data_IF_581354107730
#
_entry.id   IF_581354107730
#
_cell.length_a   1.000
_cell.length_b   1.000
_cell.length_c   1.000
_cell.angle_alpha   90.00
_cell.angle_beta   90.00
_cell.angle_gamma   90.00
#
_symmetry.space_group_name_H-M   'P 1'
#
loop_
_entity.id
_entity.type
_entity.pdbx_description
1 polymer ?
#
# COMPACT_ATOMS: atom_id res chain seq x y z
N UNK A 1 10.35 1.32 26.31
CA UNK A 1 8.96 0.11 26.99
C UNK A 1 8.38 -0.62 26.00
N UNK A 2 8.16 -1.70 27.06
CA UNK A 2 7.66 -3.02 26.17
C UNK A 2 6.24 -2.84 25.92
N UNK A 3 5.96 -3.52 24.91
CA UNK A 3 4.48 -3.22 24.60
C UNK A 3 3.57 -4.17 25.42
N UNK A 4 2.56 -3.81 26.12
CA UNK A 4 1.39 -4.65 26.35
C UNK A 4 1.12 -5.46 25.94
N UNK A 5 0.31 -6.27 26.70
CA UNK A 5 -0.69 -7.41 26.07
C UNK A 5 -1.49 -6.73 24.98
N UNK A 6 -2.50 -5.32 25.78
CA UNK A 6 -3.39 -5.10 24.93
C UNK A 6 -2.83 -4.29 24.18
N UNK A 7 -1.77 -3.85 23.83
CA UNK A 7 -1.20 -2.90 22.29
C UNK A 7 -0.65 -4.28 21.47
N UNK A 8 -0.18 -5.17 22.16
CA UNK A 8 -0.28 -6.24 20.75
C UNK A 8 -1.32 -6.89 20.42
N UNK A 9 -2.71 -6.89 21.01
CA UNK A 9 -3.93 -7.40 20.56
C UNK A 9 -4.63 -6.24 19.39
N UNK A 10 -4.44 -5.20 20.08
CA UNK A 10 -4.72 -3.90 19.35
C UNK A 10 -4.20 -3.99 18.25
N UNK A 11 -2.70 -4.18 17.97
CA UNK A 11 -1.81 -4.51 16.81
C UNK A 11 -2.24 -5.21 16.05
N UNK A 12 -2.95 -6.95 16.30
CA UNK A 12 -3.05 -7.82 15.67
C UNK A 12 -4.68 -7.51 15.02
N UNK A 13 -5.12 -7.17 16.14
CA UNK A 13 -6.93 -6.49 15.14
C UNK A 13 -6.55 -5.44 13.69
N UNK A 14 -5.62 -4.16 14.42
CA UNK A 14 -5.90 -3.32 13.55
C UNK A 14 -4.93 -3.41 12.00
N UNK A 15 -3.50 -3.91 12.44
CA UNK A 15 -2.88 -4.47 11.01
C UNK A 15 -3.24 -5.45 10.48
N UNK A 16 -3.59 -6.90 11.11
CA UNK A 16 -3.73 -8.18 10.44
C UNK A 16 -4.96 -8.43 9.97
N UNK A 17 -6.28 -8.37 10.98
CA UNK A 17 -7.77 -8.59 10.83
C UNK A 17 -8.57 -7.75 10.28
N UNK A 18 -8.10 -6.14 10.85
CA UNK A 18 -8.83 -5.28 10.12
C UNK A 18 -9.17 -4.80 8.80
N UNK A 19 -7.39 -4.94 7.59
CA UNK A 19 -6.87 -4.80 6.73
C UNK A 19 -7.97 -5.77 5.48
N UNK A 20 -8.19 -6.83 6.49
CA UNK A 20 -8.44 -8.45 5.60
C UNK A 20 -10.56 -7.99 5.65
N UNK A 21 -11.19 -7.17 7.00
CA UNK A 21 -12.43 -7.30 6.66
C UNK A 21 -12.78 -5.71 5.57
N UNK A 22 -12.42 -5.01 5.90
CA UNK A 22 -11.86 -3.74 4.97
C UNK A 22 -11.48 -4.16 3.81
N UNK A 23 -10.74 -5.01 3.28
CA UNK A 23 -10.47 -5.47 2.12
C UNK A 23 -11.98 -6.23 1.29
N UNK A 24 -11.87 -7.17 2.30
CA UNK A 24 -13.14 -8.03 1.61
C UNK A 24 -14.81 -7.14 1.21
N UNK A 25 -14.60 -6.48 1.96
CA UNK A 25 -15.82 -5.19 2.37
C UNK A 25 -15.75 -4.37 0.18
N UNK A 26 -14.60 -3.78 0.22
CA UNK A 26 -14.54 -3.06 -0.95
C UNK A 26 -13.87 -4.50 -2.25
N UNK A 27 -13.60 -5.59 -1.99
CA UNK A 27 -13.35 -6.38 -3.32
C UNK A 27 -15.44 -6.82 -3.72
N UNK A 28 -16.12 -7.18 -2.83
CA UNK A 28 -17.45 -7.02 -2.98
C UNK A 28 -18.01 -6.05 -3.79
N UNK A 29 -17.59 -4.76 -3.10
CA UNK A 29 -18.19 -3.60 -3.62
C UNK A 29 -17.77 -3.68 -5.35
N UNK A 30 -16.31 -3.71 -6.05
CA UNK A 30 -15.75 -3.91 -6.61
C UNK A 30 -16.27 -5.55 -7.70
N UNK A 31 -17.24 -5.56 -7.31
CA UNK A 31 -17.08 -7.24 -7.89
C UNK A 31 -16.41 -8.30 -8.24
N UNK A 32 -15.06 -8.20 -7.02
CA UNK A 32 -13.96 -9.01 -6.86
C UNK A 32 -14.45 -10.07 -6.10
N UNK A 33 -13.72 -11.09 -6.68
CA UNK A 33 -13.45 -12.44 -5.62
C UNK A 33 -12.82 -12.17 -4.40
N UNK A 34 -13.03 -11.60 -3.14
CA UNK A 34 -12.26 -11.51 -2.14
C UNK A 34 -11.72 -13.34 -1.70
N UNK A 35 -10.37 -13.34 -1.84
CA UNK A 35 -9.71 -14.16 -1.36
C UNK A 35 -9.14 -13.85 -0.09
N UNK A 36 -8.27 -14.62 1.09
CA UNK A 36 -7.85 -14.13 1.69
C UNK A 36 -6.45 -12.65 1.64
N UNK A 37 -5.84 -12.96 0.81
CA UNK A 37 -4.47 -12.35 0.36
C UNK A 37 -4.88 -11.44 -0.27
N UNK A 38 -5.88 -11.55 -1.21
CA UNK A 38 -6.41 -10.15 -1.98
C UNK A 38 -7.08 -9.31 -0.84
N UNK A 39 -8.04 -10.04 -0.25
CA UNK A 39 -9.15 -9.02 0.51
C UNK A 39 -7.76 -8.02 1.94
N UNK A 40 -6.87 -8.88 2.08
CA UNK A 40 -5.39 -8.40 3.11
C UNK A 40 -5.37 -7.35 1.80
N UNK A 41 -4.33 -7.30 0.82
CA UNK A 41 -3.44 -6.40 0.00
C UNK A 41 -5.09 -5.00 -0.01
N UNK A 42 -6.02 -5.74 -1.10
CA UNK A 42 -7.10 -4.33 -1.18
C UNK A 42 -7.41 -3.48 0.03
N UNK A 43 -7.54 -4.01 1.31
CA UNK A 43 -7.44 -3.50 2.63
C UNK A 43 -6.35 -2.57 2.73
N UNK A 44 -5.18 -3.19 2.98
CA UNK A 44 -4.26 -2.27 3.07
C UNK A 44 -3.91 -0.88 1.43
N UNK A 45 -4.45 -1.09 0.27
CA UNK A 45 -4.51 -0.28 -0.62
C UNK A 45 -6.01 0.84 -0.31
N UNK A 46 -6.95 0.46 0.39
CA UNK A 46 -8.02 0.97 0.87
C UNK A 46 -7.97 1.91 1.95
N UNK A 47 -7.11 1.28 2.65
CA UNK A 47 -6.49 2.20 4.10
C UNK A 47 -5.81 3.46 3.80
N UNK A 48 -4.51 3.00 2.61
CA UNK A 48 -3.54 3.71 2.44
C UNK A 48 -4.79 5.20 1.84
N UNK A 49 -5.06 4.87 0.58
CA UNK A 49 -5.76 5.48 -0.23
C UNK A 49 -6.53 6.75 0.52
N UNK A 50 -7.46 5.95 1.58
CA UNK A 50 -8.84 6.92 2.62
C UNK A 50 -7.49 7.37 3.47
N UNK A 51 -6.84 7.29 4.28
CA UNK A 51 -5.67 8.41 4.61
C UNK A 51 -5.51 9.20 4.05
N UNK A 52 -4.30 9.16 2.66
CA UNK A 52 -4.19 9.65 1.90
C UNK A 52 -4.88 10.86 1.54
N UNK A 53 -6.22 10.81 1.43
CA UNK A 53 -7.60 11.90 1.12
C UNK A 53 -7.87 12.64 1.99
N UNK A 54 -7.43 11.81 3.28
CA UNK A 54 -8.47 12.88 4.70
C UNK A 54 -6.92 13.68 5.17
N UNK A 55 -5.74 13.19 5.05
CA UNK A 55 -4.61 13.97 6.15
C UNK A 55 -4.41 14.60 5.15
N UNK A 56 -4.51 14.76 4.18
CA UNK A 56 -3.14 16.06 3.32
C UNK A 56 -4.43 17.01 3.72
N UNK A 57 -5.65 17.15 3.29
CA UNK A 57 -6.36 18.14 3.38
C UNK A 57 -6.18 18.61 4.97
N UNK A 58 -6.13 17.82 5.76
CA UNK A 58 -6.14 18.35 7.36
C UNK A 58 -4.49 18.78 8.03
N UNK A 59 -3.67 18.26 6.85
CA UNK A 59 -2.27 19.13 7.41
C UNK A 59 -2.34 20.54 6.66
N UNK A 60 -2.96 20.64 5.83
CA UNK A 60 -2.83 21.90 4.82
C UNK A 60 -3.64 22.88 5.95
N UNK A 61 -4.83 22.61 6.38
CA UNK A 61 -5.75 23.43 7.13
C UNK A 61 -5.29 23.36 8.53
N UNK A 62 -4.00 22.49 9.04
CA UNK A 62 -3.48 22.74 10.00
C UNK A 62 -3.93 22.45 11.25
N UNK A 63 -5.08 20.95 10.66
CA UNK A 63 -6.07 20.67 12.20
C UNK A 63 -5.15 19.85 13.17
N UNK A 64 -5.25 19.42 14.25
CA UNK A 64 -4.83 18.63 15.29
C UNK A 64 -4.64 17.32 14.75
N UNK A 65 -3.98 16.69 14.95
CA UNK A 65 -3.69 15.31 14.93
C UNK A 65 -4.61 13.86 15.38
N UNK A 66 -4.85 14.43 16.24
CA UNK A 66 -6.75 13.76 16.83
C UNK A 66 -7.44 14.08 16.38
N UNK A 67 -7.79 15.02 15.59
CA UNK A 67 -9.00 14.94 14.45
C UNK A 67 -8.87 14.32 13.35
N UNK A 68 -7.23 14.23 12.66
CA UNK A 68 -7.28 13.43 11.90
C UNK A 68 -7.31 11.74 12.31
N UNK A 69 -6.78 11.32 13.88
CA UNK A 69 -7.45 10.07 14.12
C UNK A 69 -8.56 10.09 13.88
N UNK A 70 -9.50 10.73 14.57
CA UNK A 70 -10.76 10.50 14.80
C UNK A 70 -11.59 10.04 14.01
N UNK A 71 -11.32 11.41 12.29
CA UNK A 71 -11.86 11.13 10.95
C UNK A 71 -11.75 9.60 10.35
N UNK A 72 -10.52 9.58 10.17
CA UNK A 72 -9.83 8.67 9.72
C UNK A 72 -10.63 7.32 10.46
N UNK A 73 -10.14 6.90 11.63
CA UNK A 73 -10.83 5.81 12.18
C UNK A 73 -12.01 5.63 12.31
N UNK A 74 -13.17 6.75 12.17
CA UNK A 74 -14.56 6.68 11.82
C UNK A 74 -15.13 6.01 10.62
N UNK A 75 -13.92 7.17 9.62
CA UNK A 75 -14.68 6.57 7.98
C UNK A 75 -13.80 4.49 8.01
N UNK A 76 -13.00 4.27 8.66
CA UNK A 76 -12.69 2.74 8.92
C UNK A 76 -13.86 2.03 9.61
N UNK A 77 -14.21 2.55 10.84
CA UNK A 77 -15.51 1.57 11.53
C UNK A 77 -16.58 1.14 10.41
N UNK A 78 -16.80 2.70 9.67
CA UNK A 78 -18.06 2.53 8.89
C UNK A 78 -17.81 1.70 7.69
N UNK A 79 -16.60 1.37 6.98
CA UNK A 79 -16.63 0.46 6.22
C UNK A 79 -16.57 -1.04 6.63
N UNK A 80 -16.12 -1.30 8.09
CA UNK A 80 -15.77 -2.42 8.62
C UNK A 80 -17.24 -2.83 8.91
N UNK A 81 -18.08 -1.95 9.34
CA UNK A 81 -19.48 -2.27 9.88
C UNK A 81 -20.69 -2.41 8.26
N UNK A 82 -20.45 -1.23 7.54
CA UNK A 82 -20.70 -1.81 5.91
C UNK A 82 -20.69 -2.94 5.28
N UNK A 83 -19.08 -3.24 5.67
CA UNK A 83 -18.89 -4.98 5.58
C UNK A 83 -20.11 -6.41 6.46
N UNK A 84 -20.08 -5.56 7.42
CA UNK A 84 -20.91 -6.76 8.75
C UNK A 84 -22.34 -6.68 8.24
N UNK A 85 -22.93 -5.57 8.52
CA UNK A 85 -24.30 -5.76 7.71
C UNK A 85 -24.74 -6.12 6.49
N UNK A 86 -23.97 -5.63 5.29
CA UNK A 86 -23.70 -6.37 4.25
C UNK A 86 -23.54 -8.15 4.03
N UNK A 87 -22.95 -8.52 5.47
CA UNK A 87 -22.18 -9.89 5.72
C UNK A 87 -21.06 -10.07 4.45
N UNK A 88 -20.47 -9.31 4.27
CA UNK A 88 -19.70 -9.68 2.39
C UNK A 88 -18.23 -10.28 2.87
N UNK A 89 -18.20 -10.77 4.08
CA UNK A 89 -17.49 -11.82 4.88
C UNK A 89 -17.45 -13.92 4.34
N UNK A 90 -19.09 -13.53 4.17
CA UNK A 90 -19.77 -14.35 3.58
C UNK A 90 -19.40 -14.93 2.26
N UNK A 91 -18.83 -14.03 1.50
CA UNK A 91 -18.29 -13.97 -0.05
C UNK A 91 -16.79 -14.46 -0.02
N UNK A 92 -16.42 -14.61 1.09
CA UNK A 92 -15.00 -14.72 1.30
C UNK A 92 -14.32 -16.42 0.46
N UNK A 93 -13.86 -16.53 0.09
CA UNK A 93 -13.43 -18.06 -0.96
C UNK A 93 -12.25 -18.44 -0.58
N UNK A 94 -12.33 -19.09 0.28
CA UNK A 94 -10.77 -20.48 -0.04
C UNK A 94 -10.88 -20.78 -1.06
N UNK A 95 -9.42 -20.63 -1.67
CA UNK A 95 -9.24 -21.31 -3.03
C UNK A 95 -8.47 -22.91 -2.47
N UNK A 96 -9.67 -23.67 -3.20
CA UNK A 96 -9.07 -25.68 -3.38
C UNK A 96 -7.52 -25.54 -3.80
N UNK A 97 -6.48 -25.59 -3.14
CA UNK A 97 -5.03 -26.15 -3.18
C UNK A 97 -4.54 -27.70 -3.52
N UNK A 98 -4.31 -27.64 -4.75
CA UNK A 98 -3.71 -29.45 -5.15
C UNK A 98 -3.01 -29.65 -3.56
N UNK A 99 -2.58 -30.84 -3.50
CA UNK A 99 -2.08 -31.31 -2.60
C UNK A 99 -0.52 -31.53 -3.14
N UNK A 100 -0.26 -31.45 -4.41
CA UNK A 100 1.23 -31.15 -4.53
C UNK A 100 1.69 -29.84 -4.52
N UNK A 101 1.05 -28.83 -4.14
CA UNK A 101 1.16 -27.58 -3.84
C UNK A 101 1.46 -27.10 -2.98
N UNK A 102 1.32 -27.85 -1.55
CA UNK A 102 1.16 -27.74 0.09
C UNK A 102 2.80 -27.66 0.25
N UNK A 103 3.64 -28.14 -0.07
CA UNK A 103 5.39 -28.29 0.30
C UNK A 103 5.27 -26.73 -0.53
N UNK A 104 5.13 -26.39 -1.49
CA UNK A 104 5.71 -24.91 -2.39
C UNK A 104 4.98 -24.34 -1.27
N UNK A 105 3.63 -24.03 -0.81
CA UNK A 105 3.21 -23.26 0.36
C UNK A 105 4.08 -23.30 1.23
N UNK A 106 4.14 -24.41 1.76
CA UNK A 106 5.16 -24.25 3.38
C UNK A 106 6.57 -23.77 3.14
N UNK A 107 7.36 -23.93 2.47
CA UNK A 107 8.69 -23.34 1.86
C UNK A 107 8.92 -22.24 1.48
N UNK A 108 7.11 -21.49 0.96
CA UNK A 108 7.23 -20.00 0.59
C UNK A 108 6.74 -19.33 2.35
N UNK A 109 5.87 -20.10 3.13
CA UNK A 109 5.66 -19.62 3.93
C UNK A 109 7.03 -19.16 5.05
N UNK A 110 7.88 -20.50 5.24
CA UNK A 110 8.87 -20.70 5.98
C UNK A 110 9.99 -19.54 5.11
N UNK A 111 10.31 -19.50 4.05
CA UNK A 111 10.96 -18.49 3.32
C UNK A 111 10.78 -16.70 4.09
N UNK A 112 9.56 -16.80 3.76
CA UNK A 112 8.98 -15.27 4.32
C UNK A 112 9.47 -14.79 5.81
N UNK A 113 8.89 -15.98 6.78
CA UNK A 113 9.23 -15.63 7.85
C UNK A 113 11.23 -15.52 8.22
N UNK A 114 11.91 -16.39 7.76
CA UNK A 114 12.88 -16.12 7.17
C UNK A 114 13.63 -14.69 7.05
N UNK A 115 12.72 -14.27 5.95
CA UNK A 115 13.08 -13.10 5.09
C UNK A 115 12.55 -12.19 6.51
N UNK A 116 11.36 -11.65 7.16
CA UNK A 116 11.15 -11.18 8.56
C UNK A 116 12.57 -11.40 9.64
N UNK A 117 12.83 -12.11 9.94
CA UNK A 117 14.43 -12.49 10.51
C UNK A 117 15.21 -11.74 10.73
N UNK A 118 15.38 -11.91 8.95
CA UNK A 118 16.91 -11.18 8.32
C UNK A 118 16.70 -9.89 8.94
N UNK A 119 15.39 -9.06 8.34
CA UNK A 119 14.82 -7.61 8.75
C UNK A 119 15.32 -7.01 9.69
N UNK A 120 14.75 -7.72 10.96
CA UNK A 120 15.58 -7.50 12.34
C UNK A 120 16.97 -7.04 12.67
N UNK A 121 17.48 -8.59 11.92
CA UNK A 121 19.40 -8.56 11.98
C UNK A 121 20.19 -7.69 10.70
N UNK A 122 19.50 -7.24 10.23
CA UNK A 122 20.04 -6.51 9.26
C UNK A 122 19.68 -4.87 9.32
N UNK A 123 18.60 -4.52 10.48
CA UNK A 123 18.19 -3.44 10.09
C UNK A 123 19.01 -2.44 10.47
N UNK A 124 18.82 -1.13 9.25
CA UNK A 124 19.90 0.07 9.14
C UNK A 124 19.00 1.04 9.83
N UNK A 125 19.58 1.58 11.46
CA UNK A 125 18.96 2.79 11.75
C UNK A 125 19.95 3.65 10.97
N UNK A 126 19.34 4.94 10.51
CA UNK A 126 20.63 5.48 10.08
C UNK A 126 19.68 7.35 9.55
N UNK A 127 20.33 8.05 9.06
CA UNK A 127 19.82 9.48 8.85
C UNK A 127 18.22 9.46 8.35
N UNK A 128 17.96 8.79 7.83
CA UNK A 128 16.39 8.85 7.20
C UNK A 128 15.56 8.68 8.55
N UNK A 129 16.20 8.01 9.72
CA UNK A 129 14.97 8.43 10.87
C UNK A 129 14.90 9.41 11.02
N UNK A 130 15.20 10.18 11.12
CA UNK A 130 15.09 12.05 11.64
C UNK A 130 14.17 12.58 10.39
N UNK A 131 13.72 11.85 9.51
CA UNK A 131 12.72 12.15 8.68
C UNK A 131 11.38 11.18 8.65
N UNK A 132 11.75 9.81 9.02
CA UNK A 132 9.96 9.41 9.31
C UNK A 132 9.77 8.57 10.90
N UNK A 133 10.76 8.68 11.55
CA UNK A 133 10.55 8.36 12.80
C UNK A 133 10.19 9.14 13.69
N UNK A 134 11.15 10.35 13.40
CA UNK A 134 11.27 11.33 14.56
C UNK A 134 9.79 12.26 14.10
N UNK A 135 9.66 12.53 13.48
CA UNK A 135 8.31 13.32 12.61
C UNK A 135 7.27 12.41 12.98
N UNK A 136 7.00 10.66 13.06
CA UNK A 136 5.85 10.00 13.59
C UNK A 136 5.53 10.67 15.02
N UNK A 137 6.75 10.39 15.88
CA UNK A 137 7.12 10.63 17.33
C UNK A 137 7.10 12.29 17.86
N UNK A 138 7.27 12.85 17.35
CA UNK A 138 6.88 14.22 17.17
C UNK A 138 5.76 14.55 16.90
N UNK A 139 4.88 13.78 15.72
CA UNK A 139 3.12 14.20 15.69
C UNK A 139 2.65 13.65 16.61
N UNK A 140 2.74 12.48 17.14
CA UNK A 140 2.08 11.78 18.50
C UNK A 140 2.61 13.01 19.45
N UNK A 141 3.58 13.43 20.30
CA UNK A 141 3.77 14.35 21.48
C UNK A 141 3.56 15.23 20.93
N UNK A 142 3.54 15.92 19.84
CA UNK A 142 2.65 17.76 19.91
C UNK A 142 1.31 17.55 19.72
N UNK A 143 1.22 16.96 19.60
CA UNK A 143 -0.59 16.68 18.46
C UNK A 143 -0.47 17.49 17.25
N UNK A 144 0.06 17.90 16.35
CA UNK A 144 0.34 18.49 15.32
C UNK A 144 0.97 17.66 14.24
N UNK A 145 0.60 18.17 12.98
CA UNK A 145 0.82 17.07 11.59
C UNK A 145 2.20 18.06 10.98
N UNK A 146 3.44 17.28 11.21
CA UNK A 146 4.41 18.45 10.11
C UNK A 146 5.19 19.82 10.73
N UNK A 147 4.22 19.99 11.95
CA UNK A 147 4.11 21.67 11.59
C UNK A 147 5.02 22.09 13.03
N UNK A 148 6.75 21.19 13.10
CA UNK A 148 7.85 21.23 13.71
C UNK A 148 8.70 20.87 13.20
N UNK A 149 9.12 22.02 13.18
CA UNK A 149 11.01 21.37 13.21
C UNK A 149 11.84 20.32 14.13
N UNK A 150 11.91 19.31 13.74
CA UNK A 150 12.65 18.69 14.48
C UNK A 150 13.76 18.77 14.68
N UNK A 151 14.75 19.14 14.16
CA UNK A 151 15.88 19.39 15.02
C UNK A 151 16.20 20.58 15.94
N UNK A 152 15.06 21.85 15.65
CA UNK A 152 15.03 22.49 16.58
C UNK A 152 14.09 22.67 17.63
N UNK A 153 13.17 22.24 16.96
CA UNK A 153 12.03 21.52 17.84
C UNK A 153 11.17 23.10 17.78
N UNK A 154 11.07 24.00 16.96
CA UNK A 154 10.60 25.17 16.57
C UNK A 154 9.35 25.18 15.81
N UNK A 155 8.48 25.86 15.77
CA UNK A 155 6.90 25.34 14.91
C UNK A 155 7.57 26.39 13.77
N UNK A 156 7.01 25.57 12.16
CA UNK A 156 7.14 25.76 11.24
C UNK A 156 6.40 26.89 10.43
N UNK A 157 6.51 27.87 10.12
CA UNK A 157 5.38 28.69 9.25
C UNK A 157 5.26 28.24 7.97
N UNK A 158 6.27 27.54 7.07
CA UNK A 158 5.95 27.43 5.96
C UNK A 158 6.73 26.23 5.93
N UNK A 159 6.08 24.68 4.89
CA UNK A 159 6.95 23.81 4.40
C UNK A 159 7.74 24.24 3.26
N UNK A 160 8.73 23.64 4.06
CA UNK A 160 10.46 23.31 2.61
C UNK A 160 10.95 22.17 2.98
N UNK A 161 11.65 22.18 1.97
CA UNK A 161 12.28 20.87 1.44
C UNK A 161 11.78 19.63 1.05
N UNK A 162 12.40 18.90 2.26
CA UNK A 162 11.97 17.70 2.37
C UNK A 162 10.67 17.17 3.50
N UNK A 163 10.26 18.11 4.02
CA UNK A 163 9.17 18.44 5.08
C UNK A 163 7.53 18.99 4.29
N UNK A 164 7.73 19.65 2.94
CA UNK A 164 6.61 19.68 1.88
C UNK A 164 6.59 18.35 1.45
N UNK A 165 7.36 17.80 1.09
CA UNK A 165 7.12 16.40 0.27
C UNK A 165 6.68 15.19 1.07
N UNK A 166 7.00 15.54 2.37
CA UNK A 166 6.17 14.79 3.66
C UNK A 166 4.83 14.88 3.45
N UNK A 167 4.08 16.38 3.34
CA UNK A 167 3.06 17.34 3.34
C UNK A 167 2.21 16.23 2.56
N UNK A 168 2.50 16.14 1.23
CA UNK A 168 2.07 15.73 0.27
C UNK A 168 1.86 14.00 0.41
N UNK A 169 2.98 13.46 1.27
CA UNK A 169 2.87 12.36 1.05
C UNK A 169 3.00 11.68 2.50
N UNK A 170 2.42 12.03 3.30
CA UNK A 170 2.15 11.65 4.99
C UNK A 170 2.18 10.34 5.48
N UNK A 171 3.53 9.43 4.99
CA UNK A 171 3.36 8.57 5.51
C UNK A 171 3.69 8.04 7.09
N UNK A 172 4.82 9.25 7.32
CA UNK A 172 5.33 9.22 8.92
C UNK A 172 3.86 9.53 10.08
N UNK A 173 3.20 10.77 9.38
CA UNK A 173 1.74 10.97 9.78
C UNK A 173 0.63 9.24 9.84
N UNK A 174 1.00 8.69 8.77
CA UNK A 174 0.07 7.33 9.22
C UNK A 174 0.97 6.39 10.21
N UNK A 175 2.22 6.37 10.58
CA UNK A 175 3.00 5.82 11.33
C UNK A 175 2.56 6.73 12.75
N UNK A 176 2.56 7.64 12.60
CA UNK A 176 1.82 8.08 14.13
C UNK A 176 0.62 7.20 14.38
N UNK A 177 -0.86 7.56 13.10
CA UNK A 177 -1.91 7.25 13.74
C UNK A 177 -1.69 5.76 13.80
N UNK A 178 -1.26 4.60 13.52
CA UNK A 178 -0.94 3.31 14.07
C UNK A 178 -0.48 3.25 15.45
N UNK A 179 0.87 4.50 15.76
CA UNK A 179 1.19 4.32 17.38
C UNK A 179 0.10 4.62 18.13
N UNK A 180 -0.60 5.72 17.73
CA UNK A 180 -1.77 6.28 18.17
C UNK A 180 -2.71 5.30 18.77
N UNK A 181 -3.56 4.17 18.16
CA UNK A 181 -4.47 3.53 18.15
C UNK A 181 -3.97 2.61 18.56
N UNK A 182 -2.62 1.86 18.74
CA UNK A 182 -2.20 0.71 19.19
C UNK A 182 -1.47 0.48 21.02
N UNK A 183 -1.14 2.24 21.30
CA UNK A 183 -0.60 2.42 22.24
C UNK A 183 0.95 2.00 22.27
N UNK A 184 1.43 1.57 21.08
CA UNK A 184 2.60 1.08 20.52
C UNK A 184 3.81 2.47 20.20
N UNK A 185 4.39 2.55 20.77
CA UNK A 185 5.64 4.01 20.61
C UNK A 185 6.00 4.16 19.29
N UNK A 186 6.27 5.14 18.09
CA UNK A 186 5.99 5.19 16.95
C UNK A 186 7.31 4.89 16.49
N UNK A 187 8.74 4.98 17.45
CA UNK A 187 9.31 3.70 16.84
C UNK A 187 9.89 2.79 16.45
N UNK A 188 8.72 2.18 17.84
CA UNK A 188 8.61 0.65 18.32
C UNK A 188 7.37 0.08 16.82
N UNK A 189 6.94 1.21 16.57
CA UNK A 189 5.57 0.35 15.71
C UNK A 189 6.63 0.70 13.94
N UNK A 190 7.50 1.94 13.58
CA UNK A 190 8.29 1.63 12.59
C UNK A 190 9.03 0.57 12.07
N UNK A 191 10.16 0.36 13.11
CA UNK A 191 11.26 -0.25 13.25
C UNK A 191 10.62 -1.85 13.39
N UNK A 192 9.62 -2.17 14.38
CA UNK A 192 9.39 -3.71 14.28
C UNK A 192 8.23 -3.81 14.14
N UNK A 193 6.98 -2.90 14.26
CA UNK A 193 5.60 -4.06 13.96
C UNK A 193 4.99 -3.51 12.95
N UNK A 194 5.33 -2.47 11.89
CA UNK A 194 5.45 -2.32 10.37
C UNK A 194 5.71 -3.28 9.19
N UNK A 195 7.55 -3.86 9.56
CA UNK A 195 8.54 -4.31 8.40
C UNK A 195 7.40 -5.97 8.73
N UNK A 196 7.16 -6.67 9.72
CA UNK A 196 6.42 -7.40 9.73
C UNK A 196 5.41 -7.53 8.68
N UNK A 197 4.28 -6.83 8.61
CA UNK A 197 3.21 -6.46 8.37
C UNK A 197 3.07 -6.17 6.90
N UNK A 198 4.43 -5.28 6.10
CA UNK A 198 4.93 -4.83 5.25
C UNK A 198 5.02 -6.09 3.74
N UNK A 199 5.95 -6.72 4.52
CA UNK A 199 6.84 -8.15 4.30
C UNK A 199 5.41 -8.76 3.55
N UNK A 200 4.61 -8.68 4.62
CA UNK A 200 3.08 -10.04 4.25
C UNK A 200 2.27 -9.14 3.56
N UNK A 201 2.23 -8.03 2.65
CA UNK A 201 1.57 -7.63 2.03
C UNK A 201 1.99 -7.85 0.40
N UNK A 202 3.47 -7.49 0.55
CA UNK A 202 4.63 -8.06 -0.36
C UNK A 202 4.29 -9.37 -0.62
N UNK A 203 4.75 -10.04 -0.14
CA UNK A 203 4.41 -11.64 -0.44
C UNK A 203 3.15 -11.75 -0.73
N UNK A 204 1.57 -11.35 -0.28
CA UNK A 204 0.14 -11.42 -0.74
C UNK A 204 0.17 -10.88 -1.81
N UNK A 205 0.99 -9.45 -2.87
CA UNK A 205 0.83 -9.12 -4.05
C UNK A 205 1.48 -9.93 -4.99
N UNK A 206 3.09 -10.89 -4.48
CA UNK A 206 3.71 -11.39 -5.55
C UNK A 206 2.82 -12.98 -5.73
N UNK A 207 1.74 -13.64 -4.46
CA UNK A 207 0.83 -14.14 -4.66
C UNK A 207 -0.21 -14.17 -5.95
N UNK A 208 -0.59 -12.78 -6.05
CA UNK A 208 -1.64 -12.29 -6.68
C UNK A 208 -0.94 -11.89 -7.98
N UNK A 209 0.04 -11.56 -8.04
CA UNK A 209 0.74 -11.25 -9.71
C UNK A 209 0.77 -13.03 -10.16
N UNK A 210 1.91 -13.74 -9.58
CA UNK A 210 1.50 -15.26 -9.80
C UNK A 210 0.28 -15.69 -10.04
N UNK A 211 -0.70 -15.38 -9.68
CA UNK A 211 -2.07 -15.77 -9.66
C UNK A 211 -2.42 -15.20 -11.35
N UNK A 212 -2.51 -14.23 -11.56
CA UNK A 212 -2.07 -13.95 -13.02
C UNK A 212 -1.68 -14.45 -14.09
N UNK A 213 -0.27 -15.20 -13.33
CA UNK A 213 0.75 -15.45 -14.84
C UNK A 213 0.69 -17.17 -14.16
N UNK A 214 0.70 -17.55 -13.97
CA UNK A 214 -0.13 -19.31 -13.44
C UNK A 214 -1.05 -19.90 -12.70
N UNK A 215 -1.95 -21.17 -13.42
CA UNK A 215 -2.46 -21.24 -13.11
C UNK A 215 -2.54 -22.20 -11.95
N UNK A 216 -1.51 -22.66 -11.60
CA UNK A 216 -1.37 -24.11 -10.91
C UNK A 216 -0.77 -23.40 -9.62
N UNK A 217 -0.99 -23.48 -8.13
CA UNK A 217 -0.39 -23.30 -7.23
C UNK A 217 0.79 -23.49 -6.76
N UNK A 218 1.94 -24.61 -7.51
CA UNK A 218 2.98 -24.80 -7.04
C UNK A 218 3.62 -23.73 -8.05
N UNK A 219 3.25 -23.58 -9.05
CA UNK A 219 4.08 -22.83 -9.82
C UNK A 219 3.70 -20.95 -9.28
N UNK A 220 3.14 -20.90 -8.57
CA UNK A 220 2.91 -19.39 -7.82
C UNK A 220 3.88 -19.60 -6.63
N UNK A 221 3.77 -20.50 -6.03
CA UNK A 221 4.94 -20.76 -5.13
C UNK A 221 6.48 -20.75 -5.12
N UNK A 222 6.54 -21.63 -5.84
CA UNK A 222 7.95 -21.33 -6.75
C UNK A 222 8.39 -19.59 -7.41
N UNK A 223 7.65 -19.12 -7.56
CA UNK A 223 7.93 -17.29 -8.31
C UNK A 223 7.70 -17.24 -6.87
N UNK A 224 7.04 -16.70 -5.75
CA UNK A 224 7.26 -16.31 -4.78
C UNK A 224 8.46 -16.53 -4.03
N UNK A 225 8.62 -17.92 -3.55
CA UNK A 225 10.36 -18.16 -2.93
C UNK A 225 11.15 -17.22 -3.88
N UNK A 226 11.41 -17.71 -5.54
CA UNK A 226 12.44 -17.44 -6.30
C UNK A 226 12.57 -15.88 -6.02
N UNK A 227 11.36 -15.01 -5.96
CA UNK A 227 11.19 -13.71 -5.40
C UNK A 227 12.14 -13.32 -4.28
N UNK A 228 11.56 -14.01 -3.40
CA UNK A 228 12.02 -13.41 -1.68
C UNK A 228 13.52 -13.93 -1.66
N UNK A 229 13.73 -14.99 -2.21
CA UNK A 229 15.27 -15.43 -2.21
C UNK A 229 16.40 -14.51 -2.89
N UNK A 230 15.93 -13.55 -3.63
CA UNK A 230 16.26 -12.47 -4.41
C UNK A 230 16.37 -11.14 -3.45
N UNK A 231 15.68 -11.48 -2.93
CA UNK A 231 15.22 -10.12 -2.06
C UNK A 231 16.33 -9.92 -0.95
N UNK A 232 16.30 -11.64 -0.34
CA UNK A 232 17.11 -11.99 0.57
C UNK A 232 18.41 -11.79 0.36
N UNK A 233 19.13 -12.35 -1.18
CA UNK A 233 20.90 -12.41 -1.26
C UNK A 233 21.03 -11.55 -1.96
N UNK A 234 19.84 -10.58 -2.30
CA UNK A 234 20.43 -9.10 -3.66
C UNK A 234 21.09 -8.14 -2.95
N UNK A 235 20.96 -7.84 -2.20
CA UNK A 235 21.78 -7.01 -1.16
C UNK A 235 22.77 -6.57 -1.53
N UNK A 236 23.60 -6.14 -2.60
CA UNK A 236 25.10 -5.59 -3.07
C UNK A 236 25.27 -4.32 -3.08
N UNK A 237 24.21 -3.96 -3.26
CA UNK A 237 24.13 -2.29 -2.96
C UNK A 237 23.15 -1.65 -2.01
N UNK A 238 23.71 -0.03 -1.27
CA UNK A 238 22.35 0.51 -0.53
C UNK A 238 21.17 1.20 -1.23
N UNK A 239 21.60 1.04 -2.82
CA UNK A 239 20.96 2.02 -3.46
C UNK A 239 19.67 0.30 -4.12
N UNK A 240 19.60 -0.76 -4.01
CA UNK A 240 19.25 -1.01 -4.54
C UNK A 240 17.99 -1.80 -4.03
N UNK A 241 16.32 -2.11 -4.40
CA UNK A 241 15.23 -2.25 -3.94
C UNK A 241 15.59 -3.52 -2.81
N UNK A 242 16.27 -4.81 -3.18
CA UNK A 242 16.14 -5.27 -2.24
C UNK A 242 17.07 -4.77 -1.12
N UNK A 243 18.27 -4.68 -0.99
CA UNK A 243 18.89 -4.11 0.36
C UNK A 243 17.75 -2.94 1.32
N UNK A 244 16.74 -2.07 0.08
CA UNK A 244 15.79 -1.13 0.86
C UNK A 244 14.67 -2.15 1.83
N UNK A 245 14.28 -3.20 0.87
CA UNK A 245 13.46 -3.87 1.71
C UNK A 245 13.58 -4.63 2.80
N UNK A 246 14.95 -4.92 3.19
CA UNK A 246 15.74 -6.10 4.16
C UNK A 246 15.76 -4.84 4.92
N UNK A 247 16.51 -3.89 4.85
CA UNK A 247 17.14 -2.99 5.90
C UNK A 247 16.63 -1.77 6.73
N UNK A 248 15.50 -1.25 5.45
CA UNK A 248 14.35 -0.27 6.31
C UNK A 248 13.35 -0.02 5.45
N UNK A 249 12.27 -1.06 5.50
CA UNK A 249 11.67 -1.43 5.10
C UNK A 249 10.46 -0.24 5.26
N UNK A 250 10.40 0.37 6.78
CA UNK A 250 9.65 1.14 7.46
C UNK A 250 10.27 2.61 6.69
N UNK A 251 10.39 3.14 6.03
CA UNK A 251 10.88 4.29 5.31
C UNK A 251 9.50 4.25 3.99
N UNK A 252 8.88 4.87 3.44
CA UNK A 252 7.79 5.33 2.18
C UNK A 252 8.58 4.65 1.07
N UNK A 253 9.73 5.46 0.91
CA UNK A 253 10.40 5.22 -0.33
C UNK A 253 11.02 3.58 -0.63
N UNK A 254 11.17 2.74 0.28
CA UNK A 254 11.22 1.50 0.38
C UNK A 254 10.00 0.57 0.31
N UNK A 255 9.06 1.07 1.15
CA UNK A 255 7.76 0.72 0.86
C UNK A 255 7.56 0.83 -0.81
N UNK A 256 6.81 1.65 -1.41
CA UNK A 256 7.31 1.96 -2.13
C UNK A 256 7.86 1.09 -3.45
N UNK A 257 8.92 0.98 -3.24
CA UNK A 257 9.58 0.11 -4.02
C UNK A 257 9.20 -1.64 -3.73
N UNK A 258 9.24 -2.01 -2.49
CA UNK A 258 8.95 -3.30 -2.18
C UNK A 258 6.97 -4.02 -2.35
N UNK A 259 6.57 -2.78 -2.40
CA UNK A 259 4.62 -2.61 -2.06
C UNK A 259 4.34 -1.91 -2.93
N UNK A 260 4.73 -0.80 -2.99
CA UNK A 260 4.03 -0.01 -4.43
C UNK A 260 3.80 -0.32 -5.59
N UNK A 261 5.05 -0.71 -6.05
CA UNK A 261 5.59 -0.76 -7.44
C UNK A 261 4.94 -2.32 -7.91
N UNK A 262 5.05 -3.35 -7.39
CA UNK A 262 4.40 -4.38 -7.45
C UNK A 262 2.90 -4.09 -7.21
N UNK A 263 2.02 -3.59 -6.16
CA UNK A 263 0.83 -3.38 -6.37
C UNK A 263 0.30 -2.56 -7.61
N UNK A 264 0.95 -1.49 -8.40
CA UNK A 264 0.49 -1.10 -9.26
C UNK A 264 0.97 -2.37 -10.39
N UNK A 265 1.80 -2.63 -10.94
CA UNK A 265 1.76 -4.06 -11.51
C UNK A 265 0.47 -5.00 -11.65
N UNK A 266 0.52 -5.35 -10.33
CA UNK A 266 -0.77 -6.10 -10.02
C UNK A 266 -2.22 -5.61 -10.67
N UNK A 267 -2.52 -4.44 -10.39
CA UNK A 267 -3.14 -3.61 -10.46
C UNK A 267 -3.28 -3.56 -11.89
N UNK A 268 -2.49 -3.11 -12.97
CA UNK A 268 -2.28 -3.34 -14.08
C UNK A 268 -2.61 -5.05 -15.10
N UNK A 269 -1.69 -5.76 -14.35
CA UNK A 269 -2.24 -7.18 -14.96
C UNK A 269 -3.54 -7.88 -14.87
N UNK A 270 -3.98 -7.65 -13.67
CA UNK A 270 -5.26 -7.92 -13.60
C UNK A 270 -6.27 -7.24 -14.37
N UNK A 271 -6.22 -5.59 -14.84
CA UNK A 271 -7.03 -4.78 -15.61
C UNK A 271 -6.49 -5.66 -17.19
N UNK A 272 -5.39 -5.89 -17.54
CA UNK A 272 -5.17 -6.57 -19.32
C UNK A 272 -5.72 -7.85 -19.00
N UNK A 273 -6.09 -8.66 -18.24
CA UNK A 273 -6.39 -10.01 -18.15
C UNK A 273 -8.04 -9.80 -17.89
N UNK A 274 -8.55 -8.94 -17.62
CA UNK A 274 -9.96 -8.51 -17.77
C UNK A 274 -10.50 -7.42 -19.40
N UNK A 275 -9.74 -7.13 -19.62
CA UNK A 275 -10.16 -6.49 -20.84
C UNK A 275 -10.34 -7.04 -21.66
N UNK A 276 -11.43 -6.94 -22.69
CA UNK A 276 -11.64 -7.72 -24.10
C UNK A 276 -10.75 -7.38 -25.13
N UNK A 277 -10.30 -8.17 -26.17
CA UNK A 277 -9.39 -7.70 -27.15
C UNK A 277 -10.58 -7.54 -28.25
N UNK A 278 -10.77 -6.06 -28.36
CA UNK A 278 -11.31 -4.98 -29.58
C UNK A 278 -11.09 -5.34 -30.54
N UNK A 279 -11.15 -6.39 -31.75
CA UNK A 279 -10.81 -6.60 -32.74
C UNK A 279 -11.09 -5.46 -33.62
N UNK A 280 -11.66 -4.39 -33.71
CA UNK A 280 -12.00 -2.97 -34.52
C UNK A 280 -12.14 -1.88 -33.38
N UNK A 281 -11.07 -0.85 -33.58
CA UNK A 281 -10.77 0.53 -32.89
C UNK A 281 -12.55 1.17 -33.13
N UNK A 282 -13.56 0.82 -33.49
CA UNK A 282 -14.86 1.37 -33.24
C UNK A 282 -16.13 1.25 -32.60
N UNK A 283 -15.91 -0.30 -31.89
CA UNK A 283 -16.62 -0.74 -31.49
C UNK A 283 -16.90 0.16 -29.74
N UNK A 284 -18.17 0.27 -29.62
CA UNK A 284 -18.40 0.51 -28.12
C UNK A 284 -18.19 -0.53 -27.12
N UNK A 285 -17.34 -0.19 -26.44
CA UNK A 285 -17.18 -1.40 -25.42
C UNK A 285 -18.03 -1.22 -24.02
N UNK A 286 -18.81 -1.89 -23.70
CA UNK A 286 -19.45 -2.09 -22.71
C UNK A 286 -18.68 -2.67 -21.49
N UNK A 287 -17.98 -1.91 -20.30
CA UNK A 287 -17.50 -2.84 -19.47
C UNK A 287 -18.30 -3.32 -18.31
N UNK A 288 -18.00 -4.80 -18.07
CA UNK A 288 -18.93 -5.46 -16.89
C UNK A 288 -18.62 -4.97 -15.61
N UNK A 289 -19.19 -5.32 -14.63
CA UNK A 289 -19.07 -5.04 -13.23
C UNK A 289 -17.48 -5.07 -13.01
N UNK A 290 -16.89 -6.59 -12.78
CA UNK A 290 -15.47 -6.68 -12.50
C UNK A 290 -14.85 -6.15 -13.36
N UNK A 291 -14.71 -5.53 -14.41
CA UNK A 291 -13.68 -4.44 -15.55
C UNK A 291 -13.84 -3.52 -14.46
N UNK A 292 -14.80 -2.69 -14.49
CA UNK A 292 -14.78 -1.35 -13.87
C UNK A 292 -14.64 -1.69 -12.46
N UNK A 293 -14.78 -2.80 -11.99
CA UNK A 293 -14.04 -2.69 -10.63
C UNK A 293 -12.05 -2.90 -10.67
N UNK A 294 -11.89 -3.59 -11.59
CA UNK A 294 -10.43 -3.62 -12.18
C UNK A 294 -9.52 -2.02 -12.27
N UNK A 295 -10.76 -1.61 -12.74
CA UNK A 295 -10.34 -0.11 -13.01
C UNK A 295 -10.23 1.17 -12.03
N UNK A 296 -11.31 0.72 -11.26
CA UNK A 296 -11.19 1.60 -9.29
C UNK A 296 -10.33 0.97 -9.00
N UNK A 297 -9.61 -0.22 -9.14
CA UNK A 297 -8.31 -0.78 -8.50
C UNK A 297 -7.10 -0.03 -8.85
N UNK A 298 -6.79 0.04 -10.08
CA UNK A 298 -6.13 0.97 -10.46
C UNK A 298 -5.85 2.45 -9.88
N UNK A 299 -7.03 2.85 -10.39
CA UNK A 299 -7.52 4.30 -9.11
C UNK A 299 -7.08 4.55 -8.02
N UNK A 300 -7.54 3.30 -7.03
CA UNK A 300 -7.24 3.01 -5.37
C UNK A 300 -5.79 2.87 -5.12
N UNK A 301 -5.28 1.98 -6.10
CA UNK A 301 -3.75 2.03 -5.92
C UNK A 301 -3.14 2.99 -6.12
N UNK A 302 -3.40 3.90 -7.43
CA UNK A 302 -2.79 5.45 -7.06
C UNK A 302 -2.51 6.18 -6.34
N UNK A 303 -4.07 6.62 -5.52
CA UNK A 303 -3.99 6.57 -4.39
C UNK A 303 -3.26 6.22 -3.25
N UNK A 304 -3.37 5.54 -3.20
CA UNK A 304 -2.64 4.60 -2.16
C UNK A 304 -1.20 4.69 -2.48
N UNK A 305 -0.59 4.68 -3.00
CA UNK A 305 0.61 4.88 -3.21
C UNK A 305 0.96 6.47 -3.19
N UNK A 306 0.54 7.37 -3.26
CA UNK A 306 0.69 8.22 -2.90
C UNK A 306 1.22 9.16 -1.85
N UNK A 307 0.49 8.06 -0.70
CA UNK A 307 0.61 8.04 1.04
C UNK A 307 2.57 7.62 1.06
N UNK A 308 2.85 7.21 0.56
CA UNK A 308 3.90 5.98 0.70
C UNK A 308 5.17 7.18 0.49
N UNK A 309 5.77 7.90 -0.32
CA UNK A 309 6.67 9.13 -0.91
C UNK A 309 5.90 9.90 -1.94
N UNK A 310 6.46 10.85 -2.05
CA UNK A 310 6.18 12.01 -3.32
C UNK A 310 6.77 11.33 -4.65
N UNK A 311 7.70 10.46 -4.97
CA UNK A 311 8.41 10.06 -6.01
C UNK A 311 7.50 9.24 -6.63
N UNK A 312 6.42 8.63 -5.43
CA UNK A 312 5.26 8.24 -6.03
C UNK A 312 4.16 8.71 -7.33
N UNK A 313 4.27 9.46 -7.47
CA UNK A 313 3.20 10.70 -8.68
C UNK A 313 4.35 10.51 -9.66
N UNK A 314 5.59 10.53 -9.68
CA UNK A 314 6.27 10.18 -11.18
C UNK A 314 6.71 8.90 -11.72
N UNK A 315 7.17 7.79 -10.42
CA UNK A 315 6.82 6.41 -11.00
C UNK A 315 5.46 5.98 -11.53
N UNK A 316 3.85 6.20 -10.34
CA UNK A 316 2.73 6.22 -11.01
C UNK A 316 2.55 6.36 -12.47
N UNK A 317 3.12 7.80 -12.38
CA UNK A 317 2.65 8.40 -13.61
C UNK A 317 3.23 7.71 -14.77
N UNK A 318 4.49 7.21 -14.93
CA UNK A 318 5.52 6.54 -15.99
C UNK A 318 4.91 4.99 -16.05
N UNK A 319 4.24 4.50 -14.81
CA UNK A 319 3.77 3.12 -15.27
C UNK A 319 2.35 3.37 -15.87
N UNK A 320 1.55 4.49 -15.37
CA UNK A 320 0.06 4.73 -16.09
C UNK A 320 0.07 4.79 -17.40
N UNK A 321 1.50 5.69 -17.97
CA UNK A 321 1.79 6.38 -19.20
C UNK A 321 2.10 4.56 -20.09
N UNK A 322 3.24 4.15 -19.61
CA UNK A 322 3.50 2.48 -20.41
C UNK A 322 2.08 2.06 -20.55
N UNK A 323 1.81 1.63 -19.59
CA UNK A 323 0.61 0.75 -19.40
C UNK A 323 -0.28 1.06 -20.28
N UNK A 324 -1.02 2.05 -20.24
CA UNK A 324 -2.00 2.85 -21.23
C UNK A 324 -1.31 2.28 -22.76
N UNK A 325 -0.38 2.80 -22.96
CA UNK A 325 0.45 2.76 -23.86
C UNK A 325 -0.01 1.47 -25.07
N UNK A 326 0.34 0.31 -23.84
CA UNK A 326 0.64 -1.07 -24.19
C UNK A 326 -0.86 -1.25 -24.25
N UNK A 327 -2.04 -1.09 -23.85
CA UNK A 327 -3.25 -1.44 -23.96
C UNK A 327 -4.03 -1.23 -24.72
N UNK A 328 -3.74 0.51 -25.07
CA UNK A 328 -3.99 1.08 -26.28
C UNK A 328 -3.74 0.32 -28.04
N UNK A 329 -2.13 -0.59 -27.99
CA UNK A 329 -1.77 -0.97 -28.87
C UNK A 329 -2.31 -2.50 -28.83
N UNK A 330 -2.42 -2.99 -27.87
CA UNK A 330 -2.44 -4.62 -27.48
C UNK A 330 -4.34 -4.84 -27.51
N UNK A 331 -4.68 -3.79 -27.14
CA UNK A 331 -6.38 -3.99 -26.90
C UNK A 331 -7.15 -3.47 -28.14
N UNK A 332 -6.33 -2.90 -29.26
CA UNK A 332 -6.55 -1.89 -30.03
C UNK A 332 -7.76 -0.57 -29.99
N UNK A 333 -7.70 -0.19 -28.73
CA UNK A 333 -9.03 0.81 -28.05
C UNK A 333 -8.07 1.71 -27.68
N UNK A 334 -8.34 2.76 -28.34
CA UNK A 334 -7.71 4.53 -27.66
C UNK A 334 -9.06 4.55 -26.18
N UNK A 335 -10.19 4.28 -26.50
CA UNK A 335 -10.66 4.60 -24.91
C UNK A 335 -9.81 3.80 -23.94
N UNK A 336 -9.36 2.32 -24.30
CA UNK A 336 -8.98 1.56 -22.88
C UNK A 336 -7.50 2.28 -22.81
N UNK A 337 -6.89 3.02 -23.36
CA UNK A 337 -5.61 3.88 -22.93
C UNK A 337 -6.02 5.21 -22.53
N UNK A 338 -6.98 5.61 -23.25
CA UNK A 338 -7.86 6.62 -21.98
C UNK A 338 -8.01 6.54 -20.73
N UNK A 339 -8.90 5.49 -20.97
CA UNK A 339 -9.61 5.27 -19.21
C UNK A 339 -8.13 5.09 -18.56
N UNK A 340 -6.95 4.64 -18.90
CA UNK A 340 -5.84 4.12 -17.90
C UNK A 340 -5.33 5.05 -17.57
N UNK A 341 -5.24 6.20 -18.59
CA UNK A 341 -4.38 7.36 -18.75
C UNK A 341 -4.90 8.66 -17.52
N UNK A 342 -6.61 8.28 -17.53
CA UNK A 342 -7.49 9.11 -16.66
C UNK A 342 -6.91 8.70 -14.89
N UNK A 343 -6.28 7.55 -14.65
CA UNK A 343 -5.59 7.94 -13.40
C UNK A 343 -4.45 8.50 -12.88
N UNK A 344 -3.48 9.19 -13.86
CA UNK A 344 -2.84 10.29 -13.97
C UNK A 344 -3.30 11.71 -13.12
N UNK A 345 -4.96 11.65 -13.31
CA UNK A 345 -5.78 13.26 -12.53
C UNK A 345 -5.43 12.72 -11.32
N UNK A 346 -5.11 11.79 -10.57
CA UNK A 346 -4.52 11.81 -9.13
C UNK A 346 -2.90 12.42 -8.85
N UNK A 347 -2.00 11.78 -9.55
CA UNK A 347 -0.87 12.51 -9.47
C UNK A 347 -0.74 14.54 -9.95
N UNK A 348 -1.63 14.58 -11.28
CA UNK A 348 -1.54 16.10 -11.21
C UNK A 348 -2.62 16.77 -10.49
N UNK A 349 -3.62 15.98 -9.61
CA UNK A 349 -4.36 17.18 -8.40
C UNK A 349 -3.36 17.30 -7.48
N UNK A 350 -2.41 16.51 -6.97
CA UNK A 350 -1.24 16.64 -5.87
C UNK A 350 -0.15 17.22 -6.58
N UNK A 351 0.21 16.87 -7.59
CA UNK A 351 1.29 18.32 -8.04
C UNK A 351 0.67 19.55 -8.27
N UNK A 352 -0.15 19.99 -7.91
CA UNK A 352 -0.88 21.11 -8.28
C UNK A 352 -0.80 21.56 -7.07
N UNK A 353 -1.43 20.54 -5.96
CA UNK A 353 -1.28 21.14 -4.82
C UNK A 353 0.18 21.96 -4.76
N UNK A 354 0.93 20.74 -4.73
CA UNK A 354 2.34 21.17 -4.22
C UNK A 354 2.63 22.31 -5.25
N UNK A 355 2.78 22.70 -5.93
CA UNK A 355 3.00 23.83 -7.00
C UNK A 355 2.49 25.47 -6.66
N UNK A 356 1.31 24.82 -5.65
CA UNK A 356 0.34 26.00 -5.07
C UNK A 356 1.14 26.45 -3.51
N UNK A 357 1.91 25.71 -3.33
CA UNK A 357 2.32 24.99 -2.08
C UNK A 357 3.90 25.95 -1.56
N UNK A 358 4.37 26.04 -2.86
CA UNK A 358 5.41 26.81 -3.57
C UNK A 358 5.59 28.42 -3.80
#
# INVERSE_FOLDING_TARGET
MTASVGNIVLYILFLWIAPVFVGNAICNRLSMRGTIPRSFVMGYLSMWAVFQIITVPLILLKVSFLVDVVVYSMFLIGIIVYGIVKKTYRSMTIPKVEPSAWVGIIVMLATGIYMIVQSFRLQLTNADDTRFVVNAVDTVRTNRMLLTDVNTGKEILSWTGDLFKDVISPWAVFAAYLSKITGISAASMMHTFLPPVLLAVMMCIFWLIAGELFDKHIYRSLFVILLLVMYIYGYFSIYNAETFTIIRLWQGKATMAAVGIPALLYAFLRLYRLLPDDRRWKEKTVYNAEQKGAICMVWLTVFAVALLTSMSYILSTVMIGCFGFVYGIAKKSLRTAVMVWSACLVNIAYLGISTLLH
#
